data_IF_187794089330
#
_entry.id   IF_187794089330
#
_cell.length_a   1.000
_cell.length_b   1.000
_cell.length_c   1.000
_cell.angle_alpha   90.00
_cell.angle_beta   90.00
_cell.angle_gamma   90.00
#
_symmetry.space_group_name_H-M   'P 1'
#
loop_
_entity.id
_entity.type
_entity.pdbx_description
1 polymer ?
#
# COMPACT_ATOMS: atom_id res chain seq x y z
N UNK A 1 -69.44 -11.04 3.48
CA UNK A 1 -68.61 -9.85 3.75
C UNK A 1 -67.35 -10.86 4.52
N UNK A 2 -66.04 -11.18 3.86
CA UNK A 2 -64.73 -11.78 4.29
C UNK A 2 -64.12 -11.01 5.25
N UNK A 3 -64.15 -11.28 6.56
CA UNK A 3 -63.36 -10.17 7.36
C UNK A 3 -62.06 -11.03 7.36
N UNK A 4 -60.60 -10.04 6.91
CA UNK A 4 -59.15 -10.52 6.25
C UNK A 4 -59.06 -11.10 7.74
N UNK A 5 -58.16 -12.37 7.79
CA UNK A 5 -57.35 -12.97 8.83
C UNK A 5 -56.36 -12.49 8.74
N UNK A 6 -56.48 -11.59 9.95
CA UNK A 6 -55.41 -11.42 10.61
C UNK A 6 -54.46 -12.33 11.59
N UNK A 7 -53.65 -13.59 10.76
CA UNK A 7 -52.98 -14.36 11.30
C UNK A 7 -52.66 -13.98 12.65
N UNK A 8 -53.57 -15.09 13.91
CA UNK A 8 -53.11 -14.79 15.39
C UNK A 8 -51.70 -15.83 15.21
N UNK A 9 -50.93 -14.87 14.85
CA UNK A 9 -48.60 -15.48 15.78
C UNK A 9 -48.55 -14.52 16.84
N UNK A 10 -49.07 -12.97 17.15
CA UNK A 10 -48.15 -12.89 17.82
C UNK A 10 -48.60 -12.66 19.47
N UNK A 11 -49.40 -14.01 19.93
CA UNK A 11 -49.87 -14.44 21.02
C UNK A 11 -49.27 -15.64 21.47
N UNK A 12 -48.71 -16.49 21.00
CA UNK A 12 -48.12 -17.73 21.72
C UNK A 12 -46.91 -18.08 21.16
N UNK A 13 -46.02 -17.24 20.75
CA UNK A 13 -44.24 -17.18 20.80
C UNK A 13 -43.98 -15.91 21.04
N UNK A 14 -43.23 -16.27 22.74
CA UNK A 14 -42.38 -14.99 22.95
C UNK A 14 -41.39 -14.41 22.50
N UNK A 15 -41.35 -14.29 21.02
CA UNK A 15 -40.63 -14.16 19.98
C UNK A 15 -40.38 -12.72 19.93
N UNK A 16 -39.95 -11.78 20.65
CA UNK A 16 -39.80 -10.61 20.59
C UNK A 16 -38.76 -10.27 19.47
N UNK A 17 -39.42 -9.83 18.19
CA UNK A 17 -38.31 -9.49 17.19
C UNK A 17 -36.86 -9.37 17.33
N UNK A 18 -36.00 -9.83 17.44
CA UNK A 18 -34.39 -9.68 18.07
C UNK A 18 -34.28 -8.15 17.28
N UNK A 19 -34.25 -7.17 18.43
CA UNK A 19 -33.87 -5.82 18.45
C UNK A 19 -33.06 -5.57 17.10
N UNK A 20 -33.25 -4.81 16.40
CA UNK A 20 -32.43 -4.25 15.26
C UNK A 20 -31.34 -3.45 14.85
N UNK A 21 -31.27 -3.04 16.47
CA UNK A 21 -30.55 -1.54 16.52
C UNK A 21 -29.39 -1.57 16.38
N UNK A 22 -28.46 -2.69 16.73
CA UNK A 22 -27.26 -2.45 17.06
C UNK A 22 -26.15 -2.57 15.74
N UNK A 23 -26.13 -3.73 15.66
CA UNK A 23 -25.60 -4.75 14.51
C UNK A 23 -25.76 -3.80 13.28
N UNK A 24 -27.16 -3.52 12.84
CA UNK A 24 -27.67 -2.88 11.34
C UNK A 24 -27.20 -1.46 11.25
N UNK A 25 -27.54 -1.20 12.74
CA UNK A 25 -27.11 0.39 12.90
C UNK A 25 -25.30 0.56 12.48
N UNK A 26 -24.39 -0.44 13.19
CA UNK A 26 -22.79 -0.48 12.90
C UNK A 26 -22.55 -0.10 11.30
N UNK A 27 -23.66 -1.53 10.86
CA UNK A 27 -23.60 -1.43 9.48
C UNK A 27 -24.02 -0.68 8.81
N UNK A 28 -24.47 0.36 9.06
CA UNK A 28 -25.42 1.39 8.48
C UNK A 28 -24.05 2.54 8.44
N UNK A 29 -23.66 2.80 9.55
CA UNK A 29 -22.34 3.56 9.45
C UNK A 29 -21.18 3.14 8.69
N UNK A 30 -20.68 1.70 8.76
CA UNK A 30 -19.61 1.60 8.27
C UNK A 30 -19.90 1.88 6.69
N UNK A 31 -21.26 1.18 5.98
CA UNK A 31 -21.49 1.38 4.73
C UNK A 31 -21.60 3.33 4.38
N UNK A 32 -21.85 4.19 5.38
CA UNK A 32 -21.91 5.28 4.67
C UNK A 32 -20.15 5.73 5.18
N UNK A 33 -19.34 5.32 5.73
CA UNK A 33 -18.01 5.82 6.04
C UNK A 33 -17.25 5.39 4.74
N UNK A 34 -17.52 3.94 4.14
CA UNK A 34 -16.99 3.74 3.07
C UNK A 34 -17.74 4.53 1.71
N UNK A 35 -19.02 4.87 1.65
CA UNK A 35 -19.36 5.79 0.32
C UNK A 35 -17.97 7.00 0.44
N UNK A 36 -18.68 7.78 1.78
CA UNK A 36 -17.34 9.47 2.04
C UNK A 36 -16.15 8.84 1.93
N UNK A 37 -15.13 7.70 1.91
CA UNK A 37 -13.98 7.56 0.97
C UNK A 37 -13.73 7.17 -0.32
N UNK A 38 -15.12 6.79 -0.69
CA UNK A 38 -14.97 5.99 -2.15
C UNK A 38 -14.90 7.31 -3.00
N UNK A 39 -16.25 8.54 -2.38
CA UNK A 39 -16.15 9.90 -2.94
C UNK A 39 -15.08 10.94 -2.83
N UNK A 40 -14.18 10.41 -1.42
CA UNK A 40 -13.46 11.31 -1.31
C UNK A 40 -11.63 10.70 -2.60
N UNK A 41 -11.82 9.46 -2.77
CA UNK A 41 -10.51 8.59 -3.59
C UNK A 41 -11.46 9.41 -5.09
N UNK A 42 -12.68 8.98 -5.09
CA UNK A 42 -12.60 9.84 -6.61
C UNK A 42 -12.62 10.86 -6.84
N UNK A 43 -12.81 12.09 -5.98
CA UNK A 43 -12.34 13.74 -5.71
C UNK A 43 -10.94 13.48 -6.17
N UNK A 44 -9.66 13.06 -5.64
CA UNK A 44 -8.36 12.41 -5.47
C UNK A 44 -8.16 12.01 -6.89
N UNK A 45 -8.61 10.91 -7.25
CA UNK A 45 -8.28 10.60 -8.90
C UNK A 45 -8.78 11.73 -9.88
N UNK A 46 -9.88 12.29 -9.65
CA UNK A 46 -10.54 13.70 -10.64
C UNK A 46 -9.40 14.74 -10.53
N UNK A 47 -8.82 15.19 -9.63
CA UNK A 47 -8.03 16.37 -9.09
C UNK A 47 -6.27 15.59 -9.85
N UNK A 48 -5.61 14.37 -10.01
CA UNK A 48 -5.18 14.20 -10.75
C UNK A 48 -4.92 13.85 -12.06
N UNK A 49 -6.00 14.09 -12.95
CA UNK A 49 -6.56 13.66 -13.99
C UNK A 49 -6.52 15.12 -14.60
N UNK A 50 -6.64 16.52 -13.72
CA UNK A 50 -6.62 17.51 -14.61
C UNK A 50 -5.48 17.84 -15.03
N UNK A 51 -3.77 17.66 -15.68
CA UNK A 51 -3.09 17.97 -15.94
C UNK A 51 -3.27 16.96 -17.61
N UNK A 52 -4.32 16.30 -17.93
CA UNK A 52 -4.59 15.60 -19.42
C UNK A 52 -3.69 14.51 -19.63
N UNK A 53 -3.08 13.85 -18.20
CA UNK A 53 -2.57 12.66 -18.59
C UNK A 53 -2.36 12.10 -16.96
N UNK A 54 -3.23 11.04 -16.74
CA UNK A 54 -2.85 10.32 -15.09
C UNK A 54 -1.93 9.95 -14.76
N UNK A 55 -1.05 11.17 -13.62
CA UNK A 55 0.26 10.40 -13.09
C UNK A 55 -0.14 9.64 -12.31
N UNK A 56 0.32 8.47 -12.79
CA UNK A 56 -0.16 7.18 -11.89
C UNK A 56 0.99 7.42 -10.89
N UNK A 57 2.23 7.64 -10.83
CA UNK A 57 3.12 7.66 -9.60
C UNK A 57 2.72 8.65 -8.65
N UNK A 58 2.05 9.73 -9.11
CA UNK A 58 1.25 10.75 -7.95
C UNK A 58 0.38 9.81 -7.41
N UNK A 59 -0.79 9.11 -8.61
CA UNK A 59 -1.42 8.91 -7.98
C UNK A 59 -1.15 7.38 -6.73
N UNK A 60 -0.41 6.90 -7.35
CA UNK A 60 0.13 5.35 -6.15
C UNK A 60 0.34 6.18 -4.50
N UNK A 61 1.26 7.21 -4.80
CA UNK A 61 1.56 7.92 -3.60
C UNK A 61 1.01 8.57 -2.65
N UNK A 62 -0.11 9.87 -3.24
CA UNK A 62 -1.47 9.84 -3.04
C UNK A 62 -2.13 8.88 -2.21
N UNK A 63 -2.02 8.00 -3.07
CA UNK A 63 -2.80 6.86 -2.50
C UNK A 63 -2.55 6.21 -1.21
N UNK A 64 -0.99 5.88 -1.09
CA UNK A 64 -0.69 5.11 -0.17
C UNK A 64 -0.46 6.14 1.15
N UNK A 65 -0.23 7.53 0.71
CA UNK A 65 -0.69 8.57 2.43
C UNK A 65 -2.08 8.21 2.25
N UNK A 66 -2.68 8.30 2.04
CA UNK A 66 -4.78 7.98 2.59
C UNK A 66 -4.20 6.71 3.15
N UNK A 67 -3.90 5.66 2.93
CA UNK A 67 -4.21 4.60 3.33
C UNK A 67 -3.54 4.19 4.34
N UNK A 68 -2.16 5.08 4.63
CA UNK A 68 -1.64 4.73 5.89
C UNK A 68 -1.37 5.78 6.52
N UNK A 69 -2.47 6.79 6.41
CA UNK A 69 -2.46 7.63 7.26
C UNK A 69 -2.84 7.79 9.28
N UNK A 70 -3.20 6.87 9.52
CA UNK A 70 -3.14 6.04 10.65
C UNK A 70 -2.09 5.54 11.19
N UNK A 71 -1.03 5.00 10.41
CA UNK A 71 0.28 4.18 10.81
C UNK A 71 1.12 5.73 11.20
N UNK A 72 2.33 4.94 11.34
CA UNK A 72 3.48 5.84 11.87
C UNK A 72 4.48 5.50 10.76
N UNK A 73 4.44 6.46 9.52
CA UNK A 73 5.29 6.04 8.44
C UNK A 73 5.13 7.97 8.19
N UNK A 74 6.89 7.88 7.71
CA UNK A 74 6.82 9.34 6.63
C UNK A 74 6.65 8.76 5.58
N UNK A 75 5.77 9.32 4.31
CA UNK A 75 5.88 9.15 3.26
C UNK A 75 6.51 10.32 2.52
N UNK A 76 7.60 9.72 1.34
CA UNK A 76 8.52 10.87 0.88
C UNK A 76 8.45 10.58 -0.04
N UNK A 77 7.99 11.60 -1.26
CA UNK A 77 7.39 11.37 -2.51
C UNK A 77 9.13 12.00 -3.55
N UNK A 78 9.64 11.11 -5.02
CA UNK A 78 10.76 11.90 -5.98
C UNK A 78 11.66 12.33 -4.67
N UNK A 79 12.37 11.53 -3.69
CA UNK A 79 13.10 11.73 -3.00
C UNK A 79 14.62 11.43 -4.31
N UNK A 80 15.70 12.86 -4.41
CA UNK A 80 16.68 12.61 -4.73
C UNK A 80 17.31 12.16 -4.35
N UNK A 81 17.76 11.14 -4.79
CA UNK A 81 18.99 9.79 -4.21
C UNK A 81 20.25 9.97 -4.93
N UNK A 82 20.99 10.87 -5.29
CA UNK A 82 21.79 10.99 -5.75
C UNK A 82 22.46 12.89 -5.90
N UNK A 83 23.63 12.89 -6.64
CA UNK A 83 23.75 14.71 -6.95
C UNK A 83 23.47 14.68 -8.26
N UNK A 84 23.28 13.91 -9.06
CA UNK A 84 22.77 13.86 -10.46
C UNK A 84 20.88 13.77 -10.56
N UNK A 85 20.17 14.34 -10.48
CA UNK A 85 18.74 14.24 -10.68
C UNK A 85 18.06 12.55 -11.02
N UNK A 86 17.69 11.76 -9.92
CA UNK A 86 17.23 10.81 -10.50
C UNK A 86 16.07 10.49 -9.00
N UNK A 87 15.14 10.07 -9.26
CA UNK A 87 13.78 10.00 -8.33
C UNK A 87 13.29 8.71 -8.36
N UNK A 88 13.49 8.25 -6.85
CA UNK A 88 12.56 7.13 -6.67
C UNK A 88 11.38 7.65 -6.47
N UNK A 89 10.27 6.31 -6.63
CA UNK A 89 8.51 6.54 -6.71
C UNK A 89 8.28 6.90 -5.52
N UNK A 90 8.82 6.48 -4.68
CA UNK A 90 8.21 6.23 -2.79
C UNK A 90 9.15 5.90 -1.92
N UNK A 91 9.80 7.02 -0.91
CA UNK A 91 10.58 6.29 0.22
C UNK A 91 9.37 6.08 1.27
N UNK A 92 8.80 5.46 1.95
CA UNK A 92 8.27 4.97 3.21
C UNK A 92 9.08 4.65 4.38
N UNK A 93 9.24 5.88 5.47
CA UNK A 93 10.15 6.16 6.56
C UNK A 93 9.43 5.10 7.59
N UNK A 94 9.62 3.61 8.14
CA UNK A 94 9.07 3.25 9.54
C UNK A 94 9.56 3.92 11.33
N UNK A 95 8.50 4.28 11.54
CA UNK A 95 8.63 4.81 12.93
C UNK A 95 9.26 3.60 14.06
N UNK A 96 9.36 2.15 13.35
CA UNK A 96 9.71 1.36 14.21
C UNK A 96 11.86 1.27 14.41
N UNK A 97 11.94 2.46 14.65
CA UNK A 97 13.51 2.81 15.43
C UNK A 97 13.05 3.93 15.81
N UNK A 98 12.38 3.82 16.96
CA UNK A 98 12.79 4.93 17.89
C UNK A 98 13.73 5.45 19.00
N UNK A 99 15.13 4.36 18.52
CA UNK A 99 16.39 4.27 19.62
C UNK A 99 17.47 5.49 18.44
N UNK A 100 17.20 6.17 17.58
CA UNK A 100 17.86 7.15 17.18
C UNK A 100 18.06 8.06 18.13
N UNK A 101 19.32 8.55 18.26
CA UNK A 101 19.32 9.86 19.75
C UNK A 101 18.98 11.06 18.88
N UNK A 102 18.44 11.27 18.08
CA UNK A 102 17.84 12.75 17.50
C UNK A 102 16.20 12.75 16.92
N UNK A 103 15.46 11.78 16.66
CA UNK A 103 14.47 11.67 16.94
C UNK A 103 13.13 13.17 16.69
N UNK A 104 12.58 13.05 15.78
CA UNK A 104 11.83 14.82 15.97
C UNK A 104 10.44 13.93 16.30
N UNK A 105 10.11 14.79 17.31
CA UNK A 105 8.94 14.76 18.17
C UNK A 105 7.84 14.41 16.97
N UNK A 106 6.78 13.50 17.26
CA UNK A 106 6.02 13.13 16.23
C UNK A 106 4.69 13.07 17.13
N UNK A 107 3.02 13.97 16.54
CA UNK A 107 2.12 13.81 17.82
C UNK A 107 1.33 12.55 17.35
N UNK A 108 1.20 11.78 18.56
CA UNK A 108 0.16 10.46 18.61
C UNK A 108 -1.12 10.54 17.76
N UNK A 109 -0.73 9.23 16.86
CA UNK A 109 -1.89 8.64 15.67
C UNK A 109 -2.94 7.80 17.01
N UNK A 110 -4.09 7.84 16.63
CA UNK A 110 -4.97 6.71 17.10
C UNK A 110 -4.53 5.26 16.14
N UNK A 111 -4.37 4.48 16.83
CA UNK A 111 -3.82 2.90 16.17
C UNK A 111 -5.13 2.22 15.19
N UNK A 112 -5.76 2.55 14.76
CA UNK A 112 -6.07 1.65 14.18
C UNK A 112 -5.64 0.61 13.35
N UNK A 113 -5.64 -0.72 13.80
CA UNK A 113 -4.93 -1.86 13.36
C UNK A 113 -5.90 -2.63 11.85
N UNK A 114 -5.96 -1.30 10.95
CA UNK A 114 -6.28 -1.55 9.74
C UNK A 114 -4.94 -2.30 9.19
N UNK A 115 -5.56 -3.81 8.38
CA UNK A 115 -4.46 -4.47 7.91
C UNK A 115 -3.80 -3.90 6.61
N UNK A 116 -2.47 -4.30 6.70
CA UNK A 116 -1.72 -3.37 4.96
C UNK A 116 -2.26 -4.10 4.07
N UNK A 117 -2.03 -3.48 2.69
CA UNK A 117 -2.44 -4.30 1.80
C UNK A 117 -1.29 -5.80 1.75
N UNK A 118 -1.76 -6.52 1.07
CA UNK A 118 -0.90 -8.00 0.90
C UNK A 118 0.62 -7.64 0.01
N UNK A 119 1.93 -7.67 0.58
CA UNK A 119 2.57 -7.21 0.37
C UNK A 119 3.33 -6.35 0.79
N UNK A 120 2.65 -5.40 1.51
CA UNK A 120 3.59 -4.47 2.58
C UNK A 120 3.71 -4.52 3.83
N UNK A 121 4.41 -5.10 3.73
CA UNK A 121 4.96 -5.43 5.27
C UNK A 121 5.97 -4.57 6.39
N UNK A 122 5.95 -3.40 5.63
CA UNK A 122 6.66 -1.93 6.47
C UNK A 122 7.64 -2.05 7.43
N UNK A 123 8.09 -3.38 8.04
CA UNK A 123 8.68 -3.22 8.98
C UNK A 123 9.85 -2.69 9.25
N UNK A 124 10.59 -2.16 7.99
CA UNK A 124 11.74 -2.12 7.95
C UNK A 124 11.90 -0.29 8.29
N UNK A 125 12.81 0.31 8.67
CA UNK A 125 13.03 1.69 8.71
C UNK A 125 12.67 2.24 7.25
N UNK A 126 13.45 2.29 6.38
CA UNK A 126 13.36 2.62 5.03
C UNK A 126 13.12 1.89 4.26
N UNK A 127 12.11 1.98 3.48
CA UNK A 127 10.97 0.84 2.59
C UNK A 127 11.15 2.00 1.10
N UNK A 128 11.70 1.38 0.21
CA UNK A 128 11.55 1.83 -0.96
C UNK A 128 10.64 1.20 -2.13
N UNK A 129 9.82 2.01 -2.28
CA UNK A 129 9.11 1.37 -3.57
C UNK A 129 9.42 1.99 -5.12
N UNK A 130 9.35 1.20 -5.90
CA UNK A 130 9.27 1.70 -7.73
C UNK A 130 8.28 1.24 -8.65
N UNK A 131 7.57 2.21 -8.80
CA UNK A 131 6.29 1.75 -9.35
C UNK A 131 6.51 1.18 -10.90
N UNK A 132 5.30 0.67 -11.58
CA UNK A 132 5.51 0.48 -12.78
C UNK A 132 4.05 0.18 -13.34
N UNK A 133 3.72 1.58 -13.73
CA UNK A 133 1.87 1.36 -14.26
C UNK A 133 1.49 0.45 -15.24
N UNK A 134 0.36 0.24 -15.82
CA UNK A 134 -0.15 0.11 -16.68
C UNK A 134 0.34 0.02 -18.40
N UNK A 135 1.06 1.23 -18.01
CA UNK A 135 1.81 2.05 -19.18
C UNK A 135 3.08 1.89 -19.25
N UNK A 136 3.53 1.20 -18.03
CA UNK A 136 5.38 1.13 -18.12
C UNK A 136 5.39 -0.75 -17.90
N UNK A 137 6.21 -1.14 -18.78
CA UNK A 137 6.87 -2.68 -18.16
C UNK A 137 7.76 -2.66 -16.94
N UNK A 138 7.69 -3.86 -15.87
CA UNK A 138 8.48 -3.73 -14.74
C UNK A 138 9.93 -4.37 -16.05
N UNK A 139 11.54 -3.72 -16.21
CA UNK A 139 12.46 -4.60 -16.89
C UNK A 139 13.73 -4.50 -15.78
N UNK A 140 14.55 -5.63 -16.10
CA UNK A 140 15.69 -5.87 -15.12
C UNK A 140 16.57 -4.25 -14.98
N UNK A 141 16.10 -3.45 -15.91
CA UNK A 141 16.81 -1.83 -15.76
C UNK A 141 16.43 -1.27 -14.79
N UNK A 142 15.19 -1.48 -14.69
CA UNK A 142 14.15 -0.70 -13.79
C UNK A 142 14.39 -1.45 -12.40
N UNK A 143 14.53 -2.73 -12.15
CA UNK A 143 15.72 -3.65 -11.04
C UNK A 143 16.83 -2.92 -10.86
N UNK A 144 17.61 -2.95 -11.61
CA UNK A 144 18.51 -2.09 -11.38
C UNK A 144 18.98 -0.86 -11.00
N UNK A 145 18.17 0.13 -10.95
CA UNK A 145 17.72 1.24 -10.72
C UNK A 145 17.70 1.35 -9.26
N UNK A 146 16.45 0.27 -8.57
CA UNK A 146 16.00 0.77 -7.98
C UNK A 146 17.21 0.47 -6.68
N UNK A 147 18.11 -0.68 -7.31
CA UNK A 147 18.95 -0.82 -6.21
C UNK A 147 20.24 0.47 -6.32
N UNK A 148 20.44 1.02 -7.00
CA UNK A 148 20.97 2.30 -7.23
C UNK A 148 20.25 3.23 -6.66
N UNK A 149 19.04 3.64 -6.32
CA UNK A 149 18.66 4.12 -5.36
C UNK A 149 18.66 3.79 -3.85
N UNK A 150 18.69 2.36 -3.42
CA UNK A 150 18.86 1.76 -2.58
C UNK A 150 20.63 1.84 -2.03
N UNK A 151 21.34 2.09 -2.63
CA UNK A 151 22.86 2.42 -2.76
C UNK A 151 23.14 3.80 -2.24
N UNK A 152 22.51 4.67 -3.19
CA UNK A 152 22.19 6.31 -3.26
C UNK A 152 21.87 6.44 -1.49
N UNK A 153 20.93 6.29 -1.44
CA UNK A 153 20.24 6.34 0.23
C UNK A 153 21.16 6.05 0.89
N UNK A 154 21.43 4.85 1.34
CA UNK A 154 22.40 4.17 2.15
C UNK A 154 23.89 5.38 2.02
N UNK A 155 24.27 6.04 1.17
CA UNK A 155 25.46 6.99 1.40
C UNK A 155 25.32 8.42 1.69
N UNK A 156 23.78 8.63 1.01
CA UNK A 156 23.54 9.69 1.94
C UNK A 156 23.25 9.88 2.84
N UNK A 157 22.70 8.50 3.50
CA UNK A 157 22.66 8.87 5.27
C UNK A 157 23.31 8.48 5.78
N UNK A 158 24.78 8.55 5.45
CA UNK A 158 26.25 8.16 6.53
C UNK A 158 26.34 9.23 6.93
N UNK A 159 25.85 10.49 6.80
CA UNK A 159 26.36 11.43 7.99
C UNK A 159 25.53 11.15 9.19
N UNK A 160 23.83 10.69 9.11
CA UNK A 160 23.14 10.40 10.50
C UNK A 160 23.79 9.20 11.08
N UNK A 161 24.81 8.31 10.43
CA UNK A 161 25.08 6.79 11.38
C UNK A 161 26.72 7.57 11.47
N UNK A 162 27.25 8.24 11.98
CA UNK A 162 28.67 8.42 12.15
C UNK A 162 29.81 8.18 11.32
N UNK A 163 28.90 8.43 10.03
CA UNK A 163 30.18 8.69 8.47
C UNK A 163 30.36 6.90 8.16
N UNK A 164 29.57 6.29 8.60
CA UNK A 164 29.22 4.70 8.42
C UNK A 164 28.14 4.44 7.57
N UNK A 165 28.12 3.28 6.40
CA UNK A 165 27.47 2.96 6.14
C UNK A 165 25.93 1.85 6.74
N UNK A 166 24.91 2.63 7.14
CA UNK A 166 23.46 1.98 7.59
C UNK A 166 24.04 0.28 7.41
N UNK A 167 23.43 -0.42 8.52
CA UNK A 167 23.14 -1.51 8.30
C UNK A 167 21.89 -1.68 7.08
N UNK A 168 22.18 -3.29 5.72
CA UNK A 168 21.38 -3.33 5.13
C UNK A 168 20.16 -3.75 5.79
N UNK A 169 20.29 -4.34 6.62
CA UNK A 169 18.54 -4.70 7.18
C UNK A 169 17.71 -4.09 7.58
N UNK A 170 18.11 -2.45 7.54
CA UNK A 170 17.41 -1.62 8.18
C UNK A 170 16.49 -1.38 6.64
N UNK A 171 17.12 -1.78 5.65
CA UNK A 171 15.71 -1.27 4.39
C UNK A 171 15.70 -2.20 3.70
N UNK A 172 14.40 -2.39 3.22
CA UNK A 172 13.35 -3.12 2.68
C UNK A 172 13.04 -2.78 0.89
N UNK A 173 13.42 -3.23 0.37
CA UNK A 173 12.94 -2.79 -1.30
C UNK A 173 11.63 -3.69 -1.85
N UNK A 174 10.83 -2.69 -2.55
CA UNK A 174 9.64 -2.97 -3.18
C UNK A 174 9.30 -2.48 -4.31
N UNK A 175 9.09 -3.63 -5.24
CA UNK A 175 9.14 -3.38 -6.98
C UNK A 175 6.88 -3.59 -6.74
N UNK A 176 5.82 -2.53 -7.15
CA UNK A 176 4.82 -2.52 -7.45
C UNK A 176 5.04 -2.74 -9.31
N UNK A 177 4.24 -3.38 -9.76
CA UNK A 177 3.95 -3.87 -11.14
C UNK A 177 2.47 -3.80 -11.57
N UNK A 178 1.82 -3.37 -12.42
CA UNK A 178 0.11 -3.88 -12.58
C UNK A 178 0.42 -5.02 -13.81
N UNK A 179 1.83 -5.09 -14.74
CA UNK A 179 1.58 -6.84 -15.33
C UNK A 179 2.38 -7.56 -14.59
N UNK A 180 2.30 -9.08 -14.85
CA UNK A 180 3.11 -9.63 -14.50
C UNK A 180 4.80 -9.79 -15.66
N UNK A 181 5.31 -9.88 -14.76
CA UNK A 181 7.29 -9.14 -15.23
C UNK A 181 7.45 -10.50 -16.07
N UNK A 182 7.04 -11.40 -17.19
CA UNK A 182 7.74 -12.29 -17.64
C UNK A 182 9.50 -12.21 -18.00
N UNK A 183 9.74 -11.02 -18.33
CA UNK A 183 11.02 -11.31 -18.90
C UNK A 183 12.06 -11.08 -17.95
N UNK A 184 11.70 -9.94 -16.61
CA UNK A 184 12.11 -10.20 -15.57
C UNK A 184 12.53 -11.57 -14.76
N UNK A 185 11.38 -12.31 -14.87
CA UNK A 185 11.41 -13.48 -14.37
C UNK A 185 12.23 -14.61 -14.68
N UNK A 186 11.98 -14.78 -16.25
CA UNK A 186 12.93 -15.65 -17.19
C UNK A 186 14.69 -15.52 -16.85
N UNK A 187 14.82 -14.10 -16.47
CA UNK A 187 16.31 -13.66 -15.97
C UNK A 187 16.94 -13.38 -14.53
N UNK A 188 15.61 -13.64 -13.79
CA UNK A 188 16.04 -13.54 -12.14
C UNK A 188 17.09 -14.75 -12.10
N UNK A 189 17.93 -14.51 -11.07
CA UNK A 189 18.58 -15.48 -10.20
C UNK A 189 17.54 -16.38 -9.32
N UNK A 190 16.60 -16.01 -8.70
CA UNK A 190 15.27 -16.53 -8.22
C UNK A 190 13.84 -15.82 -7.85
N UNK A 191 13.28 -16.40 -7.97
CA UNK A 191 11.68 -15.74 -8.46
C UNK A 191 11.11 -17.14 -7.38
N UNK A 192 10.25 -16.67 -6.20
CA UNK A 192 9.36 -17.67 -5.67
C UNK A 192 8.24 -16.48 -5.15
N UNK A 193 7.28 -17.53 -5.40
CA UNK A 193 5.64 -17.09 -5.26
C UNK A 193 6.18 -17.12 -3.02
N UNK A 194 4.92 -15.98 -2.65
CA UNK A 194 4.67 -16.61 -1.30
C UNK A 194 2.69 -17.23 -1.42
N UNK A 195 2.53 -17.41 -0.35
CA UNK A 195 0.94 -17.50 -0.06
C UNK A 195 0.19 -16.80 -0.40
N UNK A 196 0.13 -15.66 -0.68
CA UNK A 196 -0.42 -14.44 -0.65
C UNK A 196 -0.13 -14.05 -2.46
N UNK A 197 -1.30 -14.13 -3.29
CA UNK A 197 -1.82 -13.81 -4.87
C UNK A 197 -1.09 -12.43 -5.29
N UNK A 198 -0.13 -13.11 -6.41
CA UNK A 198 0.20 -11.49 -6.75
C UNK A 198 1.19 -11.24 -5.89
N UNK A 199 1.80 -11.74 -4.91
CA UNK A 199 2.67 -11.41 -4.15
C UNK A 199 4.15 -12.35 -4.56
N UNK A 200 5.22 -12.07 -4.89
CA UNK A 200 6.83 -12.61 -4.79
C UNK A 200 7.49 -12.04 -4.42
N UNK A 201 8.91 -13.10 -4.43
CA UNK A 201 10.17 -12.62 -4.31
C UNK A 201 11.17 -12.99 -5.13
N UNK A 202 11.37 -11.65 -5.21
CA UNK A 202 13.14 -11.68 -6.32
C UNK A 202 14.31 -11.71 -5.50
N UNK A 203 14.89 -12.34 -5.79
CA UNK A 203 16.44 -12.43 -5.23
C UNK A 203 17.28 -12.15 -6.36
N UNK A 204 17.98 -10.94 -6.46
CA UNK A 204 19.31 -10.36 -7.49
C UNK A 204 20.03 -9.91 -6.59
N UNK A 205 21.29 -9.92 -7.67
CA UNK A 205 22.41 -8.90 -6.68
C UNK A 205 22.79 -8.92 -5.58
N UNK A 206 22.14 -10.20 -4.55
CA UNK A 206 22.42 -10.40 -2.99
C UNK A 206 21.36 -9.73 -2.30
N UNK A 207 20.44 -9.23 -2.71
CA UNK A 207 19.13 -8.40 -2.23
C UNK A 207 17.79 -9.54 -2.95
N UNK A 208 17.00 -9.44 -1.59
CA UNK A 208 15.51 -9.54 -1.58
C UNK A 208 14.56 -8.12 -1.85
N UNK A 209 13.90 -8.76 -2.65
CA UNK A 209 13.04 -7.74 -3.57
C UNK A 209 11.70 -8.09 -3.00
N UNK A 210 10.96 -7.27 -2.55
CA UNK A 210 9.35 -7.78 -2.93
C UNK A 210 8.45 -7.40 -3.97
N UNK A 211 8.16 -7.98 -4.90
CA UNK A 211 7.63 -7.94 -5.92
C UNK A 211 5.88 -8.03 -6.07
N UNK A 212 5.42 -7.16 -6.28
CA UNK A 212 3.74 -7.36 -6.00
C UNK A 212 3.07 -7.18 -7.13
N UNK A 213 2.44 -7.90 -8.01
CA UNK A 213 2.10 -7.71 -9.36
C UNK A 213 0.52 -7.22 -9.15
N UNK A 214 0.11 -6.23 -9.46
CA UNK A 214 -1.48 -5.99 -8.67
C UNK A 214 -2.67 -6.16 -9.52
N UNK A 215 -2.43 -7.08 -10.93
CA UNK A 215 -3.30 -7.76 -11.82
C UNK A 215 -3.38 -8.82 -10.85
N UNK A 216 -2.70 -9.64 -10.14
CA UNK A 216 -2.95 -10.88 -9.41
C UNK A 216 -3.28 -10.78 -8.17
N UNK A 217 -3.44 -9.72 -7.52
CA UNK A 217 -3.76 -9.65 -5.70
C UNK A 217 -5.11 -9.69 -5.74
N UNK A 218 -5.83 -10.53 -4.81
CA UNK A 218 -7.20 -10.95 -4.51
C UNK A 218 -7.81 -9.48 -4.06
N UNK A 219 -9.30 -9.64 -4.43
CA UNK A 219 -10.28 -8.61 -4.98
C UNK A 219 -10.59 -8.70 -3.31
N UNK A 220 -9.74 -7.83 -1.98
CA UNK A 220 -9.97 -7.99 -0.51
C UNK A 220 -10.15 -6.73 -0.31
N UNK A 221 -10.89 -6.21 0.77
CA UNK A 221 -11.14 -4.47 1.56
C UNK A 221 -9.49 -4.06 1.52
N UNK A 222 -9.11 -4.63 2.20
CA UNK A 222 -7.20 -4.32 2.54
C UNK A 222 -6.16 -4.22 1.29
N UNK A 223 -6.84 -4.27 0.39
CA UNK A 223 -5.68 -4.71 -0.99
C UNK A 223 -6.49 -4.04 -1.82
N UNK A 224 -7.39 -2.27 -1.92
CA UNK A 224 -8.18 -1.39 -2.50
C UNK A 224 -7.28 -0.83 -2.98
N UNK A 225 -6.34 -0.24 -2.37
CA UNK A 225 -5.28 0.20 -3.18
C UNK A 225 -4.51 -0.24 -4.30
N UNK A 226 -4.22 -1.91 -4.59
CA UNK A 226 -3.72 -2.35 -5.28
C UNK A 226 -4.47 -2.95 -6.89
N UNK A 227 -5.65 -3.14 -6.42
CA UNK A 227 -6.95 -3.38 -6.87
C UNK A 227 -7.65 -1.81 -7.86
N UNK A 228 -7.13 -0.72 -7.33
CA UNK A 228 -7.47 0.35 -7.83
C UNK A 228 -6.25 0.77 -9.07
N UNK A 229 -5.07 0.28 -8.86
CA UNK A 229 -4.01 0.21 -9.67
C UNK A 229 -3.56 -0.96 -10.64
N UNK A 230 -4.68 -1.74 -10.60
CA UNK A 230 -4.78 -2.88 -11.26
C UNK A 230 -5.10 -2.94 -12.79
N UNK A 231 -5.65 -2.05 -13.24
CA UNK A 231 -6.22 -1.63 -14.69
C UNK A 231 -7.30 -2.04 -15.36
N UNK A 232 -7.60 -3.50 -13.70
CA UNK A 232 -8.72 -4.24 -14.46
C UNK A 232 -10.06 -3.67 -13.91
N UNK A 233 -10.66 -3.40 -15.51
CA UNK A 233 -12.09 -3.36 -15.56
C UNK A 233 -13.12 -4.83 -15.67
#
# INVERSE_FOLDING_TARGET
TLNPIVPVLHQKTNYQAPAVTDRESMLQAEIANLKQEIEHLQQLAHQTRGSGNMDWHDFLVRFLKQSLKTQPYLIEMEKLVAKQDQYLDCLIISKASIDAPNSIPFPSFPIAEAPLPDGLILEKTYNLISYKSCRESLTLWAVQELIGYYTGLRKDLRSEYAQQLPDAQLFQLYIVTTHYPQNVVEQAQSWQSTDKPGVYWLYTSGLWIQVIVTSQIALEPHNAIWNLLSDIK
#
